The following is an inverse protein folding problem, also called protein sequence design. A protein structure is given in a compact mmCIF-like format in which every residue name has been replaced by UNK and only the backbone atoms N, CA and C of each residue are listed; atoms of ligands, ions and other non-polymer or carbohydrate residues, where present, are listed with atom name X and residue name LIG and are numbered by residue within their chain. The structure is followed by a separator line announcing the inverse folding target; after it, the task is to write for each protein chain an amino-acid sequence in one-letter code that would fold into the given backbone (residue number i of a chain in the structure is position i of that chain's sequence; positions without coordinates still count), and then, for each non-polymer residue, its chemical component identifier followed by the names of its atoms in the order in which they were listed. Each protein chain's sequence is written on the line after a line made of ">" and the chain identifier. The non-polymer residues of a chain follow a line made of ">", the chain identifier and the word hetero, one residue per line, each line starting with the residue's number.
data_IF_113408014006
#
_entry.id   IF_113408014006
#
_cell.length_a   1.000
_cell.length_b   1.000
_cell.length_c   1.000
_cell.angle_alpha   90.00
_cell.angle_beta   90.00
_cell.angle_gamma   90.00
#
_symmetry.space_group_name_H-M   'P 1'
#
loop_
_entity.id
_entity.type
_entity.pdbx_description
1 polymer ?
#
# COMPACT_ATOMS: atom_id res chain seq x y z
N UNK A 1 11.23 -11.55 -7.90
CA UNK A 1 10.34 -10.51 -7.95
C UNK A 1 9.97 -9.53 -7.05
N UNK A 2 9.85 -8.52 -7.93
CA UNK A 2 10.37 -7.14 -7.21
C UNK A 2 9.03 -6.37 -6.98
N UNK A 3 8.32 -5.49 -6.35
CA UNK A 3 7.11 -4.70 -6.15
C UNK A 3 7.99 -2.84 -6.08
N UNK A 4 7.75 -2.27 -6.91
CA UNK A 4 7.65 -0.69 -7.36
C UNK A 4 6.74 0.04 -6.79
N UNK A 5 6.60 0.73 -5.92
CA UNK A 5 5.73 1.86 -5.64
C UNK A 5 5.58 3.24 -5.97
N UNK A 6 4.51 3.80 -6.39
CA UNK A 6 5.26 5.84 -6.22
C UNK A 6 3.99 6.18 -5.74
N UNK A 7 3.49 7.02 -4.64
CA UNK A 7 2.56 8.08 -4.73
C UNK A 7 2.34 9.25 -5.89
N UNK A 8 1.26 9.04 -6.33
CA UNK A 8 1.12 9.81 -7.42
C UNK A 8 0.36 10.94 -7.07
N UNK A 9 -1.02 11.04 -6.03
CA UNK A 9 -1.45 12.26 -5.78
C UNK A 9 -1.76 11.75 -4.44
N UNK A 10 -1.64 12.89 -3.64
CA UNK A 10 -2.86 12.71 -2.11
C UNK A 10 -3.96 13.92 -1.99
N UNK A 11 -5.24 13.76 -1.74
CA UNK A 11 -5.61 14.47 -2.10
C UNK A 11 -7.09 14.29 -0.71
N UNK A 12 -7.00 15.07 0.03
CA UNK A 12 -8.23 15.34 1.38
C UNK A 12 -7.53 13.59 1.76
N UNK A 13 -8.27 12.79 2.34
CA UNK A 13 -8.36 11.47 2.89
C UNK A 13 -7.86 10.19 1.68
N UNK A 14 -7.79 10.16 0.36
CA UNK A 14 -7.21 9.49 -0.41
C UNK A 14 -5.51 10.10 -0.56
N UNK A 15 -5.13 8.28 -1.28
CA UNK A 15 -3.49 8.44 -1.37
C UNK A 15 -3.98 7.71 -2.52
N UNK A 16 -3.50 8.24 -3.95
CA UNK A 16 -3.37 7.37 -5.24
C UNK A 16 -1.95 6.86 -5.46
N UNK A 17 -1.67 5.75 -5.21
CA UNK A 17 -0.53 4.77 -5.98
C UNK A 17 -0.51 3.94 -6.81
N UNK A 18 0.59 4.41 -7.97
CA UNK A 18 0.67 3.49 -8.85
C UNK A 18 1.55 2.67 -8.34
N UNK A 19 1.75 1.21 -8.74
CA UNK A 19 2.47 -0.24 -8.42
C UNK A 19 2.92 -0.40 -9.84
N UNK A 20 4.00 -1.16 -9.59
CA UNK A 20 3.96 -2.48 -10.67
C UNK A 20 5.13 -3.44 -10.43
N UNK A 21 5.19 -4.68 -10.71
CA UNK A 21 5.29 -5.71 -10.82
C UNK A 21 6.44 -6.09 -11.83
N UNK A 22 7.85 -6.27 -11.25
CA UNK A 22 8.79 -7.36 -12.30
C UNK A 22 9.03 -8.34 -11.84
N UNK A 23 9.40 -9.34 -12.77
CA UNK A 23 10.04 -10.59 -12.40
C UNK A 23 11.74 -10.82 -12.08
N UNK A 24 12.27 -11.49 -12.15
CA UNK A 24 14.11 -11.55 -11.84
C UNK A 24 15.00 -11.62 -13.01
N UNK A 25 13.94 -11.06 -14.03
CA UNK A 25 15.37 -10.64 -15.31
C UNK A 25 14.88 -9.35 -15.25
N UNK A 26 13.81 -8.47 -13.92
CA UNK A 26 13.78 -7.15 -14.60
C UNK A 26 12.61 -6.58 -15.68
N UNK A 27 11.69 -7.76 -16.32
CA UNK A 27 10.73 -6.89 -16.87
C UNK A 27 9.35 -6.98 -15.88
N UNK A 28 8.92 -5.97 -16.92
CA UNK A 28 7.71 -6.04 -16.27
C UNK A 28 6.65 -6.67 -16.32
N UNK A 29 5.86 -7.23 -15.32
CA UNK A 29 4.91 -8.67 -15.45
C UNK A 29 3.79 -7.88 -15.50
N UNK A 30 3.26 -6.69 -14.60
CA UNK A 30 2.35 -5.89 -14.34
C UNK A 30 1.99 -5.11 -14.14
N UNK A 31 1.22 -3.50 -13.92
CA UNK A 31 1.01 -2.21 -13.52
C UNK A 31 -0.62 -1.92 -13.00
N UNK A 32 -0.70 -1.61 -11.78
CA UNK A 32 -1.53 -1.31 -11.62
C UNK A 32 -1.90 0.21 -10.30
N UNK A 33 -3.30 0.60 -10.72
CA UNK A 33 -3.40 1.96 -9.90
C UNK A 33 -4.21 1.19 -8.57
N UNK A 34 -3.51 1.37 -6.91
CA UNK A 34 -4.14 1.89 -6.03
C UNK A 34 -4.72 2.90 -5.23
N UNK A 35 -5.83 2.99 -4.25
CA UNK A 35 -6.32 4.37 -4.24
C UNK A 35 -6.90 3.75 -2.61
N UNK A 36 -5.78 4.24 -1.94
CA UNK A 36 -5.87 3.68 -0.09
C UNK A 36 -7.03 5.11 0.32
N UNK A 37 -7.68 4.58 1.41
CA UNK A 37 -8.50 5.55 2.17
C UNK A 37 -7.10 5.99 3.18
N UNK A 38 -7.26 7.19 4.06
CA UNK A 38 -6.27 7.76 4.66
C UNK A 38 -6.48 8.53 6.07
N UNK A 39 -6.12 8.60 7.01
CA UNK A 39 -6.29 9.45 8.27
C UNK A 39 -5.04 10.31 8.69
N UNK A 40 -5.63 11.55 8.93
CA UNK A 40 -5.11 12.29 9.11
C UNK A 40 -3.89 11.57 10.71
N UNK A 41 -2.51 12.06 10.82
CA UNK A 41 -1.62 12.01 11.49
C UNK A 41 -1.94 11.29 12.55
N UNK A 42 -2.91 12.26 13.74
CA UNK A 42 -3.25 11.79 14.97
C UNK A 42 -3.67 11.51 15.14
N UNK A 43 -5.06 10.66 13.76
CA UNK A 43 -5.75 9.74 14.21
C UNK A 43 -5.78 8.39 13.72
N UNK A 44 -4.36 8.51 12.97
CA UNK A 44 -3.92 6.94 12.13
C UNK A 44 -3.62 5.90 13.02
N UNK A 45 -3.61 6.45 14.47
CA UNK A 45 -2.95 4.99 15.46
C UNK A 45 -3.85 4.54 16.04
N UNK A 46 -5.32 5.05 16.26
CA UNK A 46 -6.33 4.38 16.45
C UNK A 46 -7.16 3.95 15.38
N UNK A 47 -6.78 4.01 14.08
CA UNK A 47 -7.93 3.62 12.85
C UNK A 47 -7.15 2.85 12.19
N UNK A 48 -5.66 2.53 12.13
CA UNK A 48 -5.05 1.95 10.80
C UNK A 48 -4.32 0.98 12.17
N UNK A 49 -4.51 0.59 13.37
CA UNK A 49 -3.60 -0.43 14.22
C UNK A 49 -3.76 -1.83 13.35
N UNK A 50 -2.71 -2.21 12.55
CA UNK A 50 -2.12 -3.85 12.48
C UNK A 50 -2.40 -4.53 13.36
N UNK A 51 -2.84 -5.61 13.57
CA UNK A 51 -2.65 -6.58 14.76
C UNK A 51 -1.07 -7.12 14.55
N UNK A 52 -0.75 -7.84 16.05
CA UNK A 52 0.34 -8.47 15.64
C UNK A 52 0.75 -9.61 14.82
N UNK A 53 1.47 -9.88 14.47
CA UNK A 53 1.67 -11.25 13.52
C UNK A 53 1.06 -12.22 14.25
N UNK A 54 1.15 -12.61 15.08
CA UNK A 54 0.58 -13.95 15.84
C UNK A 54 -0.78 -13.96 15.71
N UNK A 55 -1.69 -11.98 15.96
CA UNK A 55 -2.85 -12.62 16.17
C UNK A 55 -3.73 -12.13 14.53
N UNK A 56 -2.89 -12.18 13.80
CA UNK A 56 -2.97 -11.76 12.07
C UNK A 56 -2.97 -12.73 11.22
N UNK A 57 -2.30 -14.13 11.99
CA UNK A 57 -1.98 -15.35 10.77
C UNK A 57 -2.74 -16.72 11.74
N UNK A 58 -3.66 -16.09 12.59
CA UNK A 58 -4.28 -16.98 13.26
C UNK A 58 -5.64 -18.03 12.34
N UNK A 59 -5.83 -16.80 11.14
CA UNK A 59 -7.17 -17.34 10.69
C UNK A 59 -6.96 -18.56 9.85
#
# INVERSE_FOLDING_TARGET
>A
MTVRSRVQETKRNLAVVEAEIYDSAGEKCTQGRVVFFTFAPEKAPANLRMPDPETFFRQ
#
